data_IF_334109559529
#
_entry.id   IF_334109559529
#
_cell.length_a   1.000
_cell.length_b   1.000
_cell.length_c   1.000
_cell.angle_alpha   90.00
_cell.angle_beta   90.00
_cell.angle_gamma   90.00
#
_symmetry.space_group_name_H-M   'P 1'
#
loop_
_entity.id
_entity.type
_entity.pdbx_description
1 polymer ?
#
# COMPACT_ATOMS: atom_id res chain seq x y z
N UNK A 1 -35.99 -10.72 76.00
CA UNK A 1 -36.91 -10.38 74.69
C UNK A 1 -34.76 -10.37 74.00
N UNK A 2 -34.76 -11.39 72.89
CA UNK A 2 -33.73 -11.48 72.04
C UNK A 2 -34.25 -11.32 70.86
N UNK A 3 -33.78 -10.61 69.95
CA UNK A 3 -33.92 -10.05 68.81
C UNK A 3 -32.68 -10.53 67.45
N UNK A 4 -32.93 -11.70 66.94
CA UNK A 4 -32.23 -12.08 66.18
C UNK A 4 -32.35 -11.58 64.79
N UNK A 5 -30.99 -10.56 64.62
CA UNK A 5 -30.85 -10.43 62.94
C UNK A 5 -30.85 -11.49 62.55
N UNK A 6 -31.93 -11.47 61.40
CA UNK A 6 -30.88 -12.47 60.19
C UNK A 6 -30.57 -11.63 58.92
N UNK A 7 -29.25 -12.05 58.65
CA UNK A 7 -28.34 -11.45 57.97
C UNK A 7 -28.83 -12.32 56.82
N UNK A 8 -29.37 -11.22 55.80
CA UNK A 8 -29.37 -11.87 54.36
C UNK A 8 -28.09 -11.83 53.63
N UNK A 9 -27.29 -12.64 53.35
CA UNK A 9 -26.14 -12.81 52.25
C UNK A 9 -26.92 -13.04 51.01
N UNK A 10 -26.80 -11.94 50.34
CA UNK A 10 -27.09 -11.83 49.06
C UNK A 10 -26.10 -12.36 48.21
N UNK A 11 -25.75 -13.77 47.78
CA UNK A 11 -25.55 -14.60 46.61
C UNK A 11 -25.70 -13.40 45.47
N UNK A 12 -24.63 -12.46 45.37
CA UNK A 12 -24.57 -12.16 44.02
C UNK A 12 -24.28 -13.47 43.00
N UNK A 13 -24.84 -13.98 42.45
CA UNK A 13 -24.65 -15.19 41.10
C UNK A 13 -24.39 -14.14 39.96
N UNK A 14 -23.02 -14.23 39.57
CA UNK A 14 -22.52 -13.73 38.51
C UNK A 14 -22.97 -14.26 37.57
N UNK A 15 -24.39 -14.16 36.89
CA UNK A 15 -24.67 -14.62 35.74
C UNK A 15 -24.11 -14.20 34.64
N UNK A 16 -23.11 -15.25 34.22
CA UNK A 16 -22.78 -14.92 32.64
C UNK A 16 -23.57 -14.70 31.58
N UNK A 17 -24.08 -13.44 31.54
CA UNK A 17 -25.09 -13.35 30.60
C UNK A 17 -23.95 -13.60 29.31
N UNK A 18 -24.38 -14.59 28.32
CA UNK A 18 -23.55 -15.08 27.09
C UNK A 18 -23.30 -13.07 26.61
N UNK A 19 -22.66 -12.37 26.50
CA UNK A 19 -22.62 -11.48 25.56
C UNK A 19 -22.96 -11.81 23.90
N UNK A 20 -23.96 -11.42 23.64
CA UNK A 20 -24.14 -11.84 22.54
C UNK A 20 -23.77 -11.27 21.55
N UNK A 21 -22.71 -11.96 20.38
CA UNK A 21 -22.09 -11.08 19.29
C UNK A 21 -23.10 -10.08 18.76
N UNK A 22 -22.26 -9.00 18.71
CA UNK A 22 -22.57 -8.05 17.94
C UNK A 22 -22.19 -8.35 16.44
N UNK A 23 -23.20 -8.21 15.21
CA UNK A 23 -22.92 -7.72 13.87
C UNK A 23 -21.83 -6.83 13.56
N UNK A 24 -21.26 -7.56 12.50
CA UNK A 24 -20.33 -6.10 12.10
C UNK A 24 -18.97 -5.53 12.93
N UNK A 25 -18.94 -5.58 14.58
CA UNK A 25 -17.99 -5.53 15.52
C UNK A 25 -17.17 -6.09 15.99
N UNK A 26 -15.75 -4.89 16.18
CA UNK A 26 -14.43 -5.00 17.13
C UNK A 26 -14.69 -5.62 18.06
N UNK A 27 -16.31 -5.90 19.18
CA UNK A 27 -16.21 -5.93 20.24
C UNK A 27 -16.31 -7.32 20.58
N UNK A 28 -16.44 -8.22 19.31
CA UNK A 28 -16.24 -9.44 19.03
C UNK A 28 -14.95 -9.68 19.12
N UNK A 29 -13.61 -9.31 19.44
CA UNK A 29 -12.83 -9.11 18.85
C UNK A 29 -12.35 -9.16 20.92
N UNK A 30 -12.72 -10.85 21.33
CA UNK A 30 -12.65 -11.27 22.78
C UNK A 30 -11.19 -11.98 23.23
N UNK A 31 -10.62 -11.48 24.31
CA UNK A 31 -9.67 -12.45 25.05
C UNK A 31 -10.55 -13.84 25.74
N UNK A 32 -10.67 -14.74 24.93
CA UNK A 32 -11.75 -15.89 25.54
C UNK A 32 -10.85 -16.98 26.42
N UNK A 33 -9.46 -17.08 26.06
CA UNK A 33 -8.03 -17.99 26.86
C UNK A 33 -7.53 -16.91 27.47
N UNK A 34 -6.38 -17.23 28.29
CA UNK A 34 -5.18 -16.97 29.21
C UNK A 34 -4.19 -17.56 28.17
N UNK A 35 -3.00 -16.73 27.82
CA UNK A 35 -1.44 -17.49 27.96
C UNK A 35 -0.71 -17.69 29.50
N UNK A 36 -0.44 -18.65 29.40
CA UNK A 36 0.36 -19.25 30.39
C UNK A 36 1.58 -19.93 30.23
N UNK A 37 2.41 -19.98 29.32
CA UNK A 37 3.29 -20.57 28.59
C UNK A 37 3.11 -21.54 27.82
N UNK A 38 2.39 -21.90 26.99
CA UNK A 38 1.36 -22.94 26.40
C UNK A 38 2.80 -23.51 25.47
N UNK A 39 3.49 -22.48 24.65
CA UNK A 39 4.55 -22.66 23.86
C UNK A 39 6.01 -23.03 24.32
N UNK A 40 6.25 -24.02 24.32
CA UNK A 40 7.93 -24.22 24.40
C UNK A 40 8.87 -22.77 23.90
N UNK A 41 8.61 -23.06 22.57
CA UNK A 41 9.57 -21.94 21.70
C UNK A 41 9.49 -20.83 22.10
N UNK A 42 8.65 -20.07 22.98
CA UNK A 42 8.41 -18.80 23.08
C UNK A 42 8.55 -18.44 24.54
N UNK A 43 10.04 -18.17 24.73
CA UNK A 43 10.07 -17.82 25.82
C UNK A 43 9.94 -16.19 26.31
N UNK A 44 9.60 -15.26 27.83
CA UNK A 44 8.78 -14.05 27.74
C UNK A 44 9.37 -13.40 27.24
N UNK A 45 10.89 -12.88 27.19
CA UNK A 45 12.03 -11.78 26.39
C UNK A 45 11.72 -11.75 24.79
N UNK A 46 11.07 -12.88 24.15
CA UNK A 46 11.44 -12.72 22.68
C UNK A 46 10.32 -11.65 22.07
N UNK A 47 10.79 -11.19 21.42
CA UNK A 47 10.15 -10.39 20.36
C UNK A 47 8.55 -10.35 20.10
N UNK A 48 8.22 -11.81 19.82
CA UNK A 48 6.59 -11.77 19.12
C UNK A 48 6.00 -12.20 20.27
N UNK A 49 6.47 -12.26 21.97
CA UNK A 49 6.03 -12.68 22.98
C UNK A 49 4.41 -12.56 22.69
N UNK A 50 4.19 -11.24 22.85
CA UNK A 50 3.18 -10.63 23.21
C UNK A 50 2.28 -11.00 21.73
N UNK A 51 2.23 -10.95 20.90
CA UNK A 51 1.68 -10.79 19.61
C UNK A 51 0.79 -12.31 19.74
N UNK A 52 2.37 -13.32 20.26
CA UNK A 52 1.84 -15.05 20.16
C UNK A 52 0.95 -15.42 21.45
N UNK A 53 0.98 -14.83 22.45
CA UNK A 53 0.30 -14.64 23.56
C UNK A 53 -1.24 -14.19 23.35
N UNK A 54 -1.34 -13.40 22.78
CA UNK A 54 -2.72 -12.51 22.17
C UNK A 54 -3.16 -13.61 21.20
N UNK A 55 -2.26 -13.71 20.39
CA UNK A 55 -2.80 -14.66 19.45
C UNK A 55 -4.16 -15.91 20.01
N UNK A 56 -2.84 -16.49 20.86
CA UNK A 56 -3.55 -17.38 21.18
C UNK A 56 -4.99 -17.17 22.27
N UNK A 57 -4.99 -16.24 23.07
CA UNK A 57 -5.86 -15.48 23.56
C UNK A 57 -7.22 -15.30 23.49
N UNK A 58 -6.98 -14.84 22.08
CA UNK A 58 -8.16 -14.63 21.00
C UNK A 58 -8.83 -15.75 20.27
N UNK A 59 -8.04 -16.78 20.64
CA UNK A 59 -8.56 -17.86 20.10
C UNK A 59 -8.20 -18.55 18.58
N UNK A 60 -7.10 -17.40 18.45
CA UNK A 60 -6.73 -18.13 16.33
C UNK A 60 -5.39 -18.28 16.52
N UNK A 61 -5.04 -19.17 17.26
CA UNK A 61 -4.37 -20.45 17.46
C UNK A 61 -4.02 -20.89 18.66
N UNK A 62 -3.82 -22.11 18.17
CA UNK A 62 -3.30 -23.11 19.42
C UNK A 62 -1.97 -23.62 19.34
N UNK A 63 -1.20 -22.87 18.15
CA UNK A 63 0.00 -23.63 18.41
C UNK A 63 0.63 -24.92 17.28
N UNK A 64 1.20 -25.56 17.32
CA UNK A 64 1.53 -27.07 16.73
C UNK A 64 1.23 -28.17 17.67
N UNK A 65 1.19 -28.94 17.06
CA UNK A 65 0.65 -30.46 17.81
C UNK A 65 1.59 -31.01 18.67
N UNK A 66 3.56 -30.33 18.77
CA UNK A 66 4.65 -30.66 19.43
C UNK A 66 4.44 -29.66 20.70
N UNK A 67 3.73 -29.42 20.96
CA UNK A 67 3.83 -28.08 22.20
C UNK A 67 4.51 -26.44 21.54
N UNK A 68 4.84 -26.41 20.57
CA UNK A 68 5.48 -25.55 19.71
C UNK A 68 4.65 -24.35 19.50
N UNK A 69 4.75 -23.22 19.05
CA UNK A 69 4.00 -22.21 18.03
C UNK A 69 4.72 -22.20 17.06
N UNK A 70 6.33 -22.64 16.82
CA UNK A 70 6.85 -22.93 15.43
C UNK A 70 7.37 -21.32 14.61
N UNK A 71 7.89 -20.55 15.78
CA UNK A 71 8.35 -19.24 15.11
C UNK A 71 8.83 -18.67 14.09
N UNK A 72 9.82 -19.93 13.82
CA UNK A 72 10.39 -19.65 12.72
C UNK A 72 9.89 -20.60 11.39
N UNK A 73 9.16 -20.94 11.70
CA UNK A 73 8.54 -21.65 10.55
C UNK A 73 8.10 -20.97 9.39
N UNK A 74 8.04 -21.11 8.20
CA UNK A 74 7.30 -19.76 7.35
C UNK A 74 5.74 -20.30 6.67
N UNK A 75 5.00 -19.77 6.65
CA UNK A 75 3.65 -19.86 6.47
C UNK A 75 3.50 -19.89 5.50
N UNK A 76 2.38 -20.85 4.73
CA UNK A 76 1.93 -20.64 3.54
C UNK A 76 0.43 -19.97 3.16
N UNK A 77 0.69 -19.76 1.90
CA UNK A 77 -0.52 -18.96 1.59
C UNK A 77 -1.77 -19.32 2.13
N UNK A 78 -1.67 -20.54 2.08
CA UNK A 78 -3.36 -21.27 2.43
C UNK A 78 -3.55 -20.89 4.34
N UNK A 79 -2.50 -21.23 4.60
CA UNK A 79 -2.33 -20.67 6.28
C UNK A 79 -2.58 -19.47 6.68
N UNK A 80 -2.44 -18.40 5.98
CA UNK A 80 -2.16 -17.21 5.98
C UNK A 80 -4.13 -16.87 5.59
N UNK A 81 -4.78 -17.52 4.56
CA UNK A 81 -6.42 -17.07 4.29
C UNK A 81 -7.00 -17.66 5.44
N UNK A 82 -6.29 -19.55 6.21
CA UNK A 82 -7.48 -19.47 7.35
C UNK A 82 -7.19 -18.52 8.30
N UNK A 83 -6.53 -18.05 9.10
CA UNK A 83 -6.44 -17.21 10.02
C UNK A 83 -7.00 -15.86 9.28
N UNK A 84 -6.72 -15.31 8.07
CA UNK A 84 -7.74 -14.37 7.61
C UNK A 84 -9.50 -14.57 7.58
N UNK A 85 -9.91 -15.79 7.50
CA UNK A 85 -11.06 -15.81 7.43
C UNK A 85 -11.84 -16.15 8.71
N UNK A 86 -10.77 -16.44 9.97
CA UNK A 86 -11.50 -16.38 11.36
C UNK A 86 -11.45 -14.94 11.44
N UNK A 87 -10.30 -14.49 11.34
CA UNK A 87 -10.83 -12.85 11.71
C UNK A 87 -11.62 -11.97 11.36
N UNK A 88 -11.75 -12.38 9.66
CA UNK A 88 -13.08 -11.62 9.09
C UNK A 88 -14.45 -12.00 9.98
N UNK A 89 -14.38 -13.91 10.26
CA UNK A 89 -15.55 -14.24 10.55
C UNK A 89 -16.11 -13.91 11.65
N UNK A 90 -14.45 -13.83 12.84
CA UNK A 90 -15.22 -13.20 14.02
C UNK A 90 -15.69 -11.97 14.63
N UNK A 91 -14.83 -11.00 13.12
CA UNK A 91 -15.56 -9.37 13.69
C UNK A 91 -17.55 -9.53 12.98
N UNK A 92 -17.29 -10.68 12.17
CA UNK A 92 -18.77 -10.71 11.22
C UNK A 92 -20.12 -11.01 12.35
N UNK A 93 -19.10 -12.52 13.23
CA UNK A 93 -20.24 -13.12 13.97
C UNK A 93 -20.10 -13.25 15.18
N UNK A 94 -18.54 -12.90 15.63
CA UNK A 94 -18.42 -13.44 17.05
C UNK A 94 -17.43 -14.47 17.41
N UNK A 95 -17.88 -15.63 16.11
CA UNK A 95 -17.52 -17.12 16.05
C UNK A 95 -16.51 -17.33 14.92
N UNK A 96 -14.85 -17.66 15.31
CA UNK A 96 -13.90 -17.54 14.07
C UNK A 96 -14.08 -18.52 12.80
N UNK A 97 -14.84 -19.34 12.73
CA UNK A 97 -15.53 -21.06 11.91
C UNK A 97 -16.82 -20.42 11.32
N UNK A 98 -18.11 -20.12 12.32
CA UNK A 98 -19.35 -19.61 11.32
C UNK A 98 -19.35 -19.02 10.06
N UNK A 99 -18.32 -18.43 9.57
CA UNK A 99 -18.31 -17.83 8.13
C UNK A 99 -17.65 -19.07 7.48
N UNK A 100 -17.01 -19.23 7.39
CA UNK A 100 -15.38 -20.66 6.37
C UNK A 100 -16.84 -21.62 7.02
N UNK A 101 -17.64 -22.03 7.72
CA UNK A 101 -18.43 -23.42 8.05
C UNK A 101 -19.73 -23.32 6.83
N UNK A 102 -20.08 -22.28 6.35
CA UNK A 102 -20.98 -22.32 5.28
C UNK A 102 -20.75 -23.09 3.84
N UNK A 103 -19.10 -23.32 3.42
CA UNK A 103 -18.12 -23.58 2.51
C UNK A 103 -17.99 -25.06 2.87
N UNK A 104 -17.58 -25.43 4.01
CA UNK A 104 -17.65 -26.76 4.60
C UNK A 104 -17.66 -27.89 3.97
N UNK A 105 -19.17 -28.09 3.21
CA UNK A 105 -19.73 -29.12 2.38
C UNK A 105 -19.39 -28.98 0.52
N UNK A 106 -19.16 -27.81 0.38
CA UNK A 106 -18.61 -27.75 -1.00
C UNK A 106 -17.30 -28.02 -1.25
N UNK A 107 -16.35 -27.82 0.00
CA UNK A 107 -14.58 -28.55 0.48
C UNK A 107 -14.96 -30.12 0.31
N UNK A 108 -15.78 -30.87 0.15
CA UNK A 108 -15.79 -32.62 1.17
C UNK A 108 -15.12 -33.01 -0.51
N UNK A 109 -15.66 -32.97 -2.14
CA UNK A 109 -14.57 -33.44 -2.70
C UNK A 109 -13.40 -32.80 -3.06
N UNK A 110 -12.55 -31.76 -2.49
CA UNK A 110 -11.31 -31.92 -2.25
C UNK A 110 -10.49 -32.61 -1.22
N UNK A 111 -9.25 -32.39 -1.94
CA UNK A 111 -8.35 -33.43 -1.10
C UNK A 111 -6.86 -32.77 -0.95
N UNK A 112 -6.17 -33.23 0.70
CA UNK A 112 -5.09 -32.73 1.26
C UNK A 112 -5.17 -31.44 1.59
N UNK A 113 -4.44 -30.70 1.39
CA UNK A 113 -4.44 -29.21 1.85
C UNK A 113 -5.56 -28.40 1.33
N UNK A 114 -5.64 -28.40 -0.06
CA UNK A 114 -6.66 -27.62 -0.61
C UNK A 114 -8.51 -27.73 0.21
N UNK A 115 -8.67 -28.82 0.55
CA UNK A 115 -9.95 -29.28 1.36
C UNK A 115 -9.96 -28.38 2.73
N UNK A 116 -8.91 -28.12 3.07
CA UNK A 116 -8.79 -27.60 4.83
C UNK A 116 -8.20 -26.00 4.12
N UNK A 117 -8.05 -25.19 3.28
CA UNK A 117 -8.14 -24.14 2.87
C UNK A 117 -9.57 -23.91 1.84
N UNK A 118 -10.08 -24.28 1.22
CA UNK A 118 -11.11 -23.80 0.36
C UNK A 118 -12.30 -22.87 0.99
N UNK A 119 -12.52 -23.75 2.12
CA UNK A 119 -13.82 -23.19 3.35
C UNK A 119 -13.38 -21.50 3.43
N UNK A 120 -12.14 -21.75 3.60
CA UNK A 120 -11.58 -19.73 4.25
C UNK A 120 -11.71 -19.18 2.96
N UNK A 121 -10.48 -19.45 1.96
CA UNK A 121 -10.47 -18.69 0.72
C UNK A 121 -11.76 -18.18 0.09
N UNK A 122 -13.48 -19.45 -0.32
CA UNK A 122 -14.31 -18.88 -0.59
C UNK A 122 -15.13 -18.37 0.55
N UNK A 123 -14.64 -17.99 1.79
CA UNK A 123 -15.73 -17.24 2.46
C UNK A 123 -15.36 -15.74 2.35
N UNK A 124 -13.68 -15.68 2.10
CA UNK A 124 -13.25 -14.11 2.25
C UNK A 124 -13.19 -13.81 0.71
N UNK A 125 -13.76 -14.44 -0.26
CA UNK A 125 -14.07 -14.24 -1.77
C UNK A 125 -15.34 -13.58 -2.07
N UNK A 126 -16.17 -14.72 -0.92
CA UNK A 126 -17.78 -14.26 -0.91
C UNK A 126 -18.10 -13.01 -0.21
N UNK A 127 -16.92 -12.53 0.75
CA UNK A 127 -17.12 -11.34 1.53
C UNK A 127 -16.62 -10.32 0.99
N UNK A 128 -16.41 -10.22 -0.98
CA UNK A 128 -15.34 -9.54 -1.95
C UNK A 128 -14.11 -8.68 -0.97
N UNK A 129 -13.56 -9.57 -0.03
CA UNK A 129 -12.41 -9.03 1.00
C UNK A 129 -11.17 -9.51 0.30
N UNK A 130 -10.97 -10.92 -0.05
CA UNK A 130 -10.00 -11.80 -1.36
C UNK A 130 -10.34 -11.43 -2.78
N UNK A 131 -9.47 -11.40 -3.35
CA UNK A 131 -9.46 -11.41 -5.23
C UNK A 131 -8.93 -12.96 -5.15
N UNK A 132 -9.16 -13.55 -6.69
CA UNK A 132 -8.83 -14.65 -7.25
C UNK A 132 -6.93 -15.03 -7.37
N UNK A 133 -6.05 -13.57 -6.66
CA UNK A 133 -4.89 -13.74 -7.41
C UNK A 133 -4.31 -14.53 -6.83
N UNK A 134 -4.56 -15.37 -5.48
CA UNK A 134 -3.95 -16.41 -4.37
C UNK A 134 -4.42 -17.61 -4.77
N UNK A 135 -5.09 -18.22 -5.80
CA UNK A 135 -6.47 -19.18 -5.52
C UNK A 135 -5.18 -20.49 -6.29
N UNK A 136 -4.17 -20.07 -7.34
CA UNK A 136 -3.45 -21.57 -7.33
C UNK A 136 -1.98 -21.60 -6.40
N UNK A 137 -2.09 -20.49 -5.25
CA UNK A 137 -1.16 -20.74 -4.16
C UNK A 137 -1.26 -20.91 -3.12
N UNK A 138 -1.83 -21.40 -3.34
CA UNK A 138 -2.74 -22.11 -1.32
C UNK A 138 -1.36 -22.89 -0.97
N UNK A 139 -0.61 -23.94 -1.36
CA UNK A 139 0.32 -24.57 -0.75
C UNK A 139 1.76 -24.13 -1.08
N UNK A 140 2.11 -22.83 -1.87
CA UNK A 140 3.42 -22.20 -1.75
C UNK A 140 3.45 -21.20 -0.07
N UNK A 141 4.83 -21.72 0.15
CA UNK A 141 5.20 -20.42 1.21
C UNK A 141 4.68 -19.11 0.70
N UNK A 142 4.10 -18.16 1.51
CA UNK A 142 3.55 -17.14 1.75
C UNK A 142 4.68 -15.93 1.61
N UNK A 143 4.84 -15.34 0.74
CA UNK A 143 5.79 -13.88 0.99
C UNK A 143 5.20 -13.08 2.06
N UNK A 144 5.58 -11.96 2.10
CA UNK A 144 5.43 -11.03 3.08
C UNK A 144 4.39 -10.34 2.05
N UNK A 145 4.43 -9.73 1.20
CA UNK A 145 3.65 -9.18 0.41
C UNK A 145 2.40 -10.00 -0.19
N UNK A 146 2.19 -10.61 -0.22
CA UNK A 146 1.01 -12.22 -0.17
C UNK A 146 0.26 -11.89 1.45
N UNK A 147 0.90 -12.06 2.38
CA UNK A 147 0.66 -11.63 3.72
C UNK A 147 -0.45 -10.15 3.70
N UNK A 148 0.61 -9.03 2.98
CA UNK A 148 -0.23 -8.01 3.04
C UNK A 148 -1.63 -7.63 2.14
N UNK A 149 -1.69 -8.63 1.03
CA UNK A 149 -2.89 -8.96 0.18
C UNK A 149 -3.15 -9.17 0.72
N UNK A 150 -3.57 -10.40 1.72
CA UNK A 150 -4.46 -11.29 2.44
C UNK A 150 -5.24 -10.24 3.46
N UNK A 151 -4.33 -9.63 4.36
CA UNK A 151 -4.95 -8.80 5.65
C UNK A 151 -5.49 -7.17 4.47
N UNK A 152 -5.27 -6.64 3.71
CA UNK A 152 -5.17 -4.92 3.74
C UNK A 152 -6.74 -4.43 3.78
N UNK A 153 -7.93 -6.03 3.03
CA UNK A 153 -9.16 -5.21 2.77
C UNK A 153 -10.05 -6.30 4.19
N UNK A 154 -9.12 -7.02 5.26
CA UNK A 154 -9.91 -8.09 5.87
C UNK A 154 -10.96 -7.14 6.76
N UNK A 155 -10.88 -5.94 6.99
CA UNK A 155 -11.62 -5.31 7.82
C UNK A 155 -12.06 -3.81 7.31
N UNK A 156 -13.23 -3.44 7.35
CA UNK A 156 -13.81 -2.21 6.94
C UNK A 156 -12.74 -1.30 8.03
N UNK A 157 -12.69 0.68 7.49
CA UNK A 157 -11.64 1.38 8.24
C UNK A 157 -12.21 1.83 9.14
N UNK A 158 -13.53 1.62 9.32
CA UNK A 158 -14.15 2.02 10.69
C UNK A 158 -13.63 1.18 12.12
N UNK A 159 -13.49 0.04 11.00
CA UNK A 159 -12.85 -1.24 12.59
C UNK A 159 -10.71 -1.30 11.93
N UNK A 160 -10.39 -0.61 10.97
CA UNK A 160 -8.77 -0.78 11.21
C UNK A 160 -8.60 0.66 10.07
N UNK A 161 -8.46 1.53 10.98
CA UNK A 161 -8.52 3.35 10.59
C UNK A 161 -7.51 3.46 10.43
N UNK A 162 -6.78 4.29 9.76
CA UNK A 162 -5.42 4.85 9.37
C UNK A 162 -4.65 5.70 10.50
N UNK A 163 -4.15 5.33 11.06
CA UNK A 163 -3.37 5.91 12.30
C UNK A 163 -2.02 6.30 11.96
N UNK A 164 -2.00 5.69 10.85
CA UNK A 164 -0.38 6.88 10.52
C UNK A 164 0.06 7.45 8.77
N UNK A 165 -1.68 7.75 8.26
CA UNK A 165 -1.58 7.88 7.06
C UNK A 165 -0.77 8.93 6.96
N UNK A 166 -1.17 9.96 7.37
CA UNK A 166 0.21 12.05 7.25
C UNK A 166 1.34 11.13 7.11
N UNK A 167 2.42 10.02 7.65
CA UNK A 167 3.30 9.91 7.85
C UNK A 167 3.46 8.87 7.10
N UNK A 168 3.04 7.93 6.33
CA UNK A 168 3.32 7.67 5.52
C UNK A 168 3.10 8.00 3.78
N UNK A 169 2.08 9.01 3.73
CA UNK A 169 1.56 10.19 2.74
C UNK A 169 2.93 11.14 2.68
N UNK A 170 3.38 11.57 3.94
CA UNK A 170 4.21 12.56 3.58
C UNK A 170 5.81 12.08 3.43
N UNK A 171 5.76 10.61 3.55
CA UNK A 171 7.37 10.41 2.99
C UNK A 171 7.32 9.88 1.48
N UNK A 172 6.03 9.47 1.22
CA UNK A 172 6.01 9.13 -0.33
C UNK A 172 6.30 10.87 -1.01
N UNK A 173 5.22 11.54 -0.67
CA UNK A 173 5.74 13.03 -1.11
C UNK A 173 6.64 13.96 -1.20
N UNK A 174 7.63 13.54 0.08
CA UNK A 174 8.60 14.24 0.29
C UNK A 174 10.05 13.13 -0.71
N UNK A 175 9.66 12.02 -1.13
CA UNK A 175 10.63 11.58 -1.75
C UNK A 175 11.53 10.79 -1.28
N UNK A 176 10.83 10.59 -0.37
CA UNK A 176 11.28 9.26 1.16
C UNK A 176 10.43 8.23 1.05
N UNK A 177 11.25 7.10 0.82
CA UNK A 177 9.96 6.08 0.70
C UNK A 177 10.45 4.78 1.66
N UNK A 178 9.70 4.15 2.11
CA UNK A 178 10.34 2.59 2.44
C UNK A 178 11.37 1.98 1.41
N UNK A 179 12.29 2.03 1.99
CA UNK A 179 13.30 1.77 0.83
C UNK A 179 12.98 0.34 -0.15
N UNK A 180 12.77 -0.32 0.16
CA UNK A 180 12.18 -1.77 -0.62
C UNK A 180 10.55 -1.84 -0.90
N UNK A 181 9.85 -0.42 -1.01
CA UNK A 181 8.23 -0.48 -1.72
C UNK A 181 8.24 0.94 -2.47
N UNK A 182 8.19 0.22 -4.00
CA UNK A 182 7.05 1.15 -4.84
C UNK A 182 6.08 0.43 -5.49
N UNK A 183 5.90 1.69 -6.28
CA UNK A 183 3.98 1.47 -7.31
C UNK A 183 4.51 0.36 -7.86
N UNK A 184 5.66 -0.06 -8.38
CA UNK A 184 6.01 -1.55 -9.06
C UNK A 184 5.70 -2.76 -8.19
N UNK A 185 6.13 -2.50 -6.87
CA UNK A 185 6.25 -3.95 -5.54
C UNK A 185 4.85 -4.53 -5.88
N UNK A 186 4.99 -5.72 -6.09
CA UNK A 186 3.41 -6.09 -6.08
C UNK A 186 2.48 -6.28 -4.47
N UNK A 187 1.54 -6.16 -5.03
CA UNK A 187 0.62 -5.55 -3.66
C UNK A 187 0.87 -4.27 -2.95
N UNK A 188 1.48 -3.30 -3.64
CA UNK A 188 1.96 -1.55 -3.11
C UNK A 188 1.00 -1.18 -2.13
N UNK A 189 -0.10 -1.24 -2.83
CA UNK A 189 -1.16 -0.12 -2.05
C UNK A 189 -1.50 -1.43 -0.52
N UNK A 190 -1.41 -2.50 -0.52
CA UNK A 190 -1.69 -3.20 0.27
C UNK A 190 -0.59 -3.27 1.38
N UNK A 191 0.41 -2.97 0.79
CA UNK A 191 1.60 -2.70 1.76
C UNK A 191 1.44 -1.64 2.22
N UNK A 192 0.97 -0.71 1.82
CA UNK A 192 0.78 0.70 2.25
C UNK A 192 -0.23 0.94 3.44
N UNK A 193 -1.05 0.14 3.29
CA UNK A 193 -2.42 0.57 4.12
C UNK A 193 -2.05 -0.25 5.29
N UNK A 194 -0.95 -1.38 5.19
CA UNK A 194 -0.70 -2.03 6.52
C UNK A 194 0.42 -1.12 7.44
N UNK A 195 1.11 0.01 6.34
CA UNK A 195 1.96 0.59 7.28
C UNK A 195 0.74 1.72 7.59
N UNK A 196 -0.02 2.32 7.10
CA UNK A 196 -0.70 3.27 7.12
C UNK A 196 -2.21 3.17 8.16
N UNK A 197 -2.13 1.77 8.78
CA UNK A 197 -2.95 1.18 10.00
C UNK A 197 -2.55 0.73 10.91
N UNK A 198 -0.65 0.82 11.04
CA UNK A 198 0.21 0.45 12.43
C UNK A 198 0.21 -1.37 12.25
N UNK A 199 -0.13 -1.93 11.21
CA UNK A 199 0.00 -3.67 11.67
C UNK A 199 1.38 -3.79 11.05
N UNK A 200 2.25 -3.16 10.08
CA UNK A 200 3.49 -3.35 9.74
C UNK A 200 3.99 -1.97 10.09
N UNK A 201 5.36 -2.03 10.60
CA UNK A 201 6.40 -0.67 10.34
C UNK A 201 7.65 -1.29 10.27
N UNK A 202 7.71 -2.37 9.18
CA UNK A 202 9.26 -2.24 8.50
C UNK A 202 9.91 -4.13 9.11
N UNK A 203 10.82 -4.05 8.78
CA UNK A 203 11.80 -5.24 9.75
C UNK A 203 13.17 -4.75 9.68
N UNK A 204 13.39 -3.17 9.88
CA UNK A 204 14.71 -2.81 10.10
C UNK A 204 14.37 -0.78 10.93
N UNK A 205 15.42 -0.38 10.98
CA UNK A 205 14.84 1.33 11.73
C UNK A 205 15.14 1.99 10.02
N UNK A 206 14.91 1.55 8.81
CA UNK A 206 14.35 2.09 7.35
C UNK A 206 12.93 1.81 7.32
N UNK A 207 12.47 0.97 7.84
CA UNK A 207 11.20 0.57 7.89
C UNK A 207 10.68 -0.57 6.57
N UNK A 208 12.09 -1.31 6.62
CA UNK A 208 11.93 -2.25 5.34
C UNK A 208 10.91 -3.42 5.32
N UNK A 209 9.69 -3.26 4.21
CA UNK A 209 9.10 -4.45 4.37
C UNK A 209 9.60 -5.81 3.92
N UNK A 210 10.53 -6.08 3.06
CA UNK A 210 11.07 -6.94 2.60
C UNK A 210 10.04 -7.97 1.60
N UNK A 211 9.46 -7.52 0.80
CA UNK A 211 8.45 -8.19 -0.07
C UNK A 211 8.31 -9.24 -0.60
N UNK A 212 9.48 -9.66 -1.15
CA UNK A 212 9.45 -11.31 -1.82
C UNK A 212 9.84 -12.28 -0.47
N UNK A 213 10.17 -11.40 0.91
CA UNK A 213 10.76 -12.36 1.82
C UNK A 213 9.85 -13.19 2.39
N UNK A 214 9.75 -14.79 2.47
CA UNK A 214 9.14 -15.45 3.00
C UNK A 214 8.73 -15.27 4.34
N UNK A 215 6.81 -15.20 4.70
CA UNK A 215 7.33 -14.59 6.19
C UNK A 215 7.14 -15.55 6.97
N UNK A 216 7.32 -15.67 8.25
CA UNK A 216 7.47 -16.35 9.56
C UNK A 216 5.98 -16.28 10.45
N UNK A 217 5.84 -17.47 11.07
CA UNK A 217 4.69 -17.72 11.93
C UNK A 217 4.60 -16.48 12.72
N UNK A 218 6.12 -16.29 13.38
CA UNK A 218 6.06 -15.23 14.15
C UNK A 218 5.97 -13.81 14.26
N UNK A 219 6.29 -13.23 12.57
CA UNK A 219 6.59 -12.03 12.33
C UNK A 219 4.69 -12.39 11.84
N UNK A 220 4.17 -13.12 11.24
CA UNK A 220 2.64 -13.39 10.83
C UNK A 220 1.68 -13.09 12.44
N UNK A 221 2.10 -13.55 13.27
CA UNK A 221 1.72 -13.30 14.44
C UNK A 221 1.40 -11.97 15.20
N UNK A 222 2.42 -11.03 14.50
CA UNK A 222 2.51 -9.72 15.24
C UNK A 222 1.29 -8.72 14.16
N UNK A 223 1.26 -9.31 12.79
CA UNK A 223 0.66 -8.83 12.30
C UNK A 223 -1.43 -9.08 12.43
N UNK A 224 -1.28 -10.22 12.10
CA UNK A 224 -2.10 -11.28 12.92
C UNK A 224 -3.38 -10.21 14.39
N UNK A 225 -2.03 -10.19 14.95
CA UNK A 225 -2.57 -9.62 16.23
C UNK A 225 -2.99 -8.09 16.37
N UNK A 226 -2.25 -7.56 15.44
CA UNK A 226 -2.48 -5.74 15.40
C UNK A 226 -3.85 -5.77 14.62
N UNK A 227 -4.34 -6.70 13.71
CA UNK A 227 -5.33 -6.55 13.28
C UNK A 227 -6.64 -6.46 14.03
N UNK A 228 -6.60 -7.00 14.91
CA UNK A 228 -7.70 -7.68 16.38
C UNK A 228 -7.74 -6.42 17.33
N UNK A 229 -6.33 -6.45 18.00
CA UNK A 229 -5.98 -5.51 18.88
C UNK A 229 -5.64 -4.19 18.87
N UNK A 230 -6.60 -3.23 18.75
CA UNK A 230 -6.09 -1.95 18.42
C UNK A 230 -4.47 -1.50 19.02
N UNK A 231 -4.66 -2.24 20.83
CA UNK A 231 -3.57 -1.75 21.85
C UNK A 231 -2.35 -1.79 21.18
N UNK A 232 -1.79 -3.14 20.18
CA UNK A 232 -0.53 -3.46 19.66
C UNK A 232 -0.54 -2.79 18.57
N UNK A 233 -1.47 -2.05 17.60
CA UNK A 233 -0.97 -1.07 16.19
C UNK A 233 0.30 -0.40 17.01
N UNK A 234 1.04 0.22 15.70
CA UNK A 234 2.48 0.76 16.37
C UNK A 234 2.52 1.85 15.31
N UNK A 235 2.89 3.08 15.74
CA UNK A 235 3.35 4.33 15.02
C UNK A 235 4.92 4.19 14.67
N UNK A 236 5.55 4.05 13.52
CA UNK A 236 6.89 3.70 13.34
C UNK A 236 7.62 5.45 13.26
N UNK A 237 9.12 5.01 14.04
CA UNK A 237 9.92 6.17 13.63
C UNK A 237 11.02 5.64 12.85
N UNK A 238 10.61 6.19 11.28
CA UNK A 238 11.54 5.71 10.83
C UNK A 238 12.53 6.94 10.01
N UNK A 239 13.92 6.33 9.67
CA UNK A 239 15.16 6.93 9.04
C UNK A 239 14.62 6.31 7.58
N UNK A 240 13.95 7.38 7.09
CA UNK A 240 13.73 6.84 5.38
C UNK A 240 15.00 7.59 4.71
N UNK A 241 15.10 6.72 3.48
CA UNK A 241 15.79 7.26 2.38
C UNK A 241 15.26 8.44 1.42
N UNK A 242 16.00 8.83 0.95
CA UNK A 242 15.62 10.07 -0.47
C UNK A 242 16.02 8.92 -1.60
N UNK A 243 14.42 8.90 -2.13
CA UNK A 243 14.39 7.25 -3.18
C UNK A 243 15.36 8.65 -4.29
N UNK A 244 15.93 9.56 -4.44
CA UNK A 244 16.72 10.17 -5.61
C UNK A 244 18.14 10.13 -5.38
N UNK A 245 18.30 9.91 -3.73
CA UNK A 245 19.80 9.78 -3.33
C UNK A 245 20.33 8.42 -3.64
N UNK A 246 21.56 8.82 -4.38
CA UNK A 246 22.32 7.54 -4.92
C UNK A 246 22.79 6.35 -3.65
N UNK A 247 22.33 6.94 -2.24
CA UNK A 247 22.37 5.96 -1.21
C UNK A 247 20.86 4.94 -0.48
N UNK A 248 19.85 5.98 -1.64
CA UNK A 248 18.21 5.05 -1.80
C UNK A 248 18.26 4.04 -2.68
N UNK A 249 19.66 3.33 -3.31
CA UNK A 249 19.45 2.04 -4.28
C UNK A 249 19.70 1.39 -3.46
N UNK A 250 19.05 0.49 -2.60
CA UNK A 250 18.71 -0.67 -2.41
C UNK A 250 17.94 -1.53 -3.84
N UNK A 251 17.46 -0.75 -4.92
CA UNK A 251 17.10 -1.38 -5.87
C UNK A 251 18.24 -1.34 -6.85
N UNK A 252 19.90 -1.85 -6.14
CA UNK A 252 20.86 -1.65 -7.14
C UNK A 252 20.39 -3.71 -8.14
N UNK A 253 20.00 -4.14 -6.90
CA UNK A 253 19.96 -5.42 -7.90
C UNK A 253 18.92 -5.68 -8.71
N UNK A 254 17.97 -4.71 -8.94
CA UNK A 254 17.06 -4.89 -10.44
C UNK A 254 17.12 -4.09 -11.67
N UNK A 255 18.06 -3.00 -11.30
CA UNK A 255 17.86 -2.41 -12.84
C UNK A 255 18.85 -1.30 -12.40
N UNK A 256 20.26 -1.07 -12.68
CA UNK A 256 20.80 0.08 -12.77
C UNK A 256 20.35 0.67 -13.90
N UNK A 257 20.02 2.01 -13.76
CA UNK A 257 19.12 2.84 -14.79
C UNK A 257 20.08 3.48 -15.72
N UNK A 258 21.33 3.89 -15.65
CA UNK A 258 22.65 3.75 -17.09
C UNK A 258 22.60 2.84 -17.95
N UNK A 259 22.09 1.62 -17.28
CA UNK A 259 21.80 0.44 -17.86
C UNK A 259 20.48 -0.33 -18.33
N UNK A 260 19.86 0.03 -17.92
CA UNK A 260 18.56 -0.26 -18.08
C UNK A 260 17.94 -0.55 -19.68
N UNK A 261 17.82 -1.96 -19.67
CA UNK A 261 17.89 -2.09 -21.56
C UNK A 261 16.29 -2.72 -21.40
N UNK A 262 15.39 -1.55 -21.90
CA UNK A 262 13.89 -1.82 -21.76
C UNK A 262 13.94 -2.47 -23.36
N UNK A 263 13.14 -3.68 -23.43
CA UNK A 263 12.95 -4.08 -25.07
C UNK A 263 11.22 -4.00 -24.94
N UNK A 264 10.52 -3.31 -24.33
CA UNK A 264 8.92 -2.90 -24.38
C UNK A 264 8.07 -3.70 -25.82
N UNK A 265 7.61 -4.70 -25.27
CA UNK A 265 6.68 -5.18 -26.76
C UNK A 265 5.53 -4.74 -26.69
N UNK A 266 4.42 -4.37 -26.23
CA UNK A 266 3.24 -3.40 -25.88
C UNK A 266 3.46 -1.95 -25.09
N UNK A 267 2.12 -1.18 -25.41
CA UNK A 267 2.66 0.28 -25.15
C UNK A 267 2.21 0.26 -23.61
N UNK A 268 2.04 -0.99 -22.99
CA UNK A 268 1.18 -0.76 -21.31
C UNK A 268 2.61 -1.17 -20.80
N UNK A 269 3.97 -2.28 -21.57
CA UNK A 269 5.36 -1.82 -20.77
C UNK A 269 6.10 -0.52 -20.83
N UNK A 270 6.11 0.06 -22.10
CA UNK A 270 6.67 1.41 -22.57
C UNK A 270 5.96 1.82 -21.62
N UNK A 271 5.20 2.66 -20.99
CA UNK A 271 4.35 3.36 -20.52
C UNK A 271 4.88 2.81 -19.03
N UNK A 272 5.09 1.83 -18.94
CA UNK A 272 5.75 1.22 -17.02
C UNK A 272 7.30 1.23 -17.19
N UNK A 273 8.14 1.28 -18.04
CA UNK A 273 8.86 1.52 -18.11
C UNK A 273 9.51 3.20 -18.13
N UNK A 274 8.67 3.74 -18.52
CA UNK A 274 8.89 5.26 -18.34
C UNK A 274 8.40 5.84 -16.68
N UNK A 275 7.45 5.31 -16.33
CA UNK A 275 6.96 5.32 -15.19
C UNK A 275 8.67 4.99 -14.21
N UNK A 276 8.80 3.92 -14.42
CA UNK A 276 10.09 3.56 -13.46
C UNK A 276 11.04 4.57 -13.79
N UNK A 277 11.77 5.05 -15.00
CA UNK A 277 12.44 5.87 -14.93
C UNK A 277 11.95 6.97 -14.10
N UNK A 278 10.71 7.59 -14.30
CA UNK A 278 10.79 9.01 -13.32
C UNK A 278 11.04 8.29 -12.10
N UNK A 279 10.15 7.18 -11.35
CA UNK A 279 10.27 7.03 -10.18
C UNK A 279 11.12 7.61 -9.60
N UNK A 280 12.78 7.26 -9.66
CA UNK A 280 13.64 7.18 -10.10
C UNK A 280 14.43 8.76 -9.76
N UNK A 281 13.69 9.58 -10.41
CA UNK A 281 14.09 11.27 -11.18
C UNK A 281 15.17 11.20 -12.47
N UNK A 282 15.15 9.59 -13.34
CA UNK A 282 16.10 9.60 -14.02
C UNK A 282 15.71 10.64 -15.11
N UNK A 283 15.88 11.00 -15.93
CA UNK A 283 15.65 12.09 -17.58
C UNK A 283 16.25 11.29 -18.65
N UNK A 284 16.65 10.15 -18.59
CA UNK A 284 17.19 9.16 -19.40
C UNK A 284 16.90 7.64 -19.31
N UNK A 285 16.77 7.02 -20.50
CA UNK A 285 16.17 5.96 -20.92
C UNK A 285 16.63 4.97 -21.85
N UNK A 286 17.21 4.05 -22.10
CA UNK A 286 18.13 3.42 -22.89
C UNK A 286 17.00 2.03 -23.74
N UNK A 287 16.76 1.95 -24.40
CA UNK A 287 16.06 1.01 -25.18
C UNK A 287 16.66 -0.17 -26.30
N UNK A 288 16.65 -1.09 -26.18
CA UNK A 288 17.44 -2.12 -26.69
C UNK A 288 16.47 -3.34 -27.56
N UNK A 289 16.54 -3.24 -28.56
CA UNK A 289 15.56 -3.95 -29.94
C UNK A 289 16.65 -5.01 -30.69
N UNK A 290 16.29 -6.40 -30.91
CA UNK A 290 16.80 -7.01 -31.82
C UNK A 290 16.75 -6.65 -33.26
N UNK A 291 16.37 -5.77 -34.02
CA UNK A 291 15.94 -5.29 -34.65
C UNK A 291 16.39 -3.74 -34.49
N UNK A 292 17.32 -3.40 -35.71
CA UNK A 292 18.10 -2.03 -35.74
C UNK A 292 17.08 -1.23 -35.85
N UNK A 293 17.11 0.29 -35.13
CA UNK A 293 16.45 1.50 -35.53
C UNK A 293 16.39 2.04 -37.02
N UNK A 294 15.21 2.19 -37.78
CA UNK A 294 15.59 3.19 -38.97
C UNK A 294 15.12 4.44 -38.42
N UNK A 295 15.49 5.76 -39.26
CA UNK A 295 15.03 7.02 -38.75
C UNK A 295 13.00 7.27 -38.75
N UNK A 296 12.45 6.42 -39.05
CA UNK A 296 10.73 6.24 -39.23
C UNK A 296 10.67 5.52 -37.88
N UNK A 297 11.07 3.98 -37.30
CA UNK A 297 10.94 3.53 -36.18
C UNK A 297 11.52 4.73 -35.52
N UNK A 298 12.56 5.16 -35.31
CA UNK A 298 12.88 5.59 -34.19
C UNK A 298 11.78 6.94 -33.62
N UNK A 299 11.37 7.80 -34.99
CA UNK A 299 10.84 8.77 -34.16
C UNK A 299 9.69 8.08 -34.29
N UNK A 300 8.68 7.02 -34.26
CA UNK A 300 7.50 6.38 -33.83
C UNK A 300 7.95 6.20 -32.19
N UNK A 301 9.25 5.68 -32.03
CA UNK A 301 9.49 5.50 -30.69
C UNK A 301 9.35 6.56 -29.56
N UNK A 302 9.70 7.88 -30.64
CA UNK A 302 10.58 9.07 -29.77
C UNK A 302 9.02 9.72 -29.30
N UNK A 303 8.39 9.44 -30.22
CA UNK A 303 6.40 10.21 -30.19
C UNK A 303 6.06 9.39 -28.91
N UNK A 304 6.01 8.15 -29.09
CA UNK A 304 5.12 7.25 -27.99
C UNK A 304 6.21 7.78 -26.52
N UNK A 305 7.63 8.05 -26.72
CA UNK A 305 8.04 8.10 -25.47
C UNK A 305 7.44 9.95 -25.08
N UNK A 306 7.47 10.38 -25.44
CA UNK A 306 7.08 11.88 -25.58
C UNK A 306 5.47 11.99 -24.72
N UNK A 307 4.46 10.93 -25.76
CA UNK A 307 3.02 10.66 -24.91
C UNK A 307 3.17 10.28 -23.61
N UNK A 308 3.77 9.16 -23.42
CA UNK A 308 4.01 8.52 -22.05
C UNK A 308 4.66 9.29 -21.02
N UNK A 309 5.59 9.74 -21.21
CA UNK A 309 5.84 11.17 -20.32
C UNK A 309 5.19 12.35 -20.01
N UNK A 310 4.14 12.52 -21.06
CA UNK A 310 3.65 13.29 -21.07
C UNK A 310 1.88 13.31 -19.62
N UNK A 311 1.81 12.20 -19.48
CA UNK A 311 1.10 11.58 -18.59
C UNK A 311 1.26 11.81 -17.08
N UNK A 312 2.37 11.77 -16.84
CA UNK A 312 2.81 11.89 -15.47
C UNK A 312 3.72 13.54 -16.04
N UNK A 313 2.71 14.62 -15.69
CA UNK A 313 3.12 16.07 -16.06
C UNK A 313 3.48 16.57 -14.73
N UNK A 314 3.22 15.76 -13.83
CA UNK A 314 4.09 16.33 -12.33
C UNK A 314 5.14 16.41 -12.49
N UNK A 315 6.03 15.65 -12.79
CA UNK A 315 7.19 15.55 -13.06
C UNK A 315 7.89 16.75 -13.67
N UNK A 316 7.17 17.43 -14.82
CA UNK A 316 8.15 18.42 -15.15
C UNK A 316 8.02 18.14 -16.48
N UNK A 317 8.65 16.88 -16.80
CA UNK A 317 9.34 17.10 -18.29
C UNK A 317 7.99 16.72 -19.56
N UNK A 318 8.31 17.82 -20.27
CA UNK A 318 7.45 17.97 -21.46
C UNK A 318 8.04 17.65 -22.52
N UNK A 319 9.40 17.32 -22.95
CA UNK A 319 10.21 17.18 -24.17
C UNK A 319 11.01 15.80 -24.32
N UNK A 320 11.44 15.23 -25.56
CA UNK A 320 12.13 14.31 -25.59
C UNK A 320 12.90 14.61 -26.75
N UNK A 321 13.92 13.90 -26.89
CA UNK A 321 15.14 13.72 -28.05
C UNK A 321 15.44 12.04 -27.64
N UNK A 322 16.33 11.95 -29.10
CA UNK A 322 17.08 10.69 -28.95
C UNK A 322 17.72 10.46 -29.97
N UNK A 323 18.79 9.68 -29.41
CA UNK A 323 20.05 8.79 -30.34
C UNK A 323 19.53 7.60 -30.36
N UNK A 324 20.08 6.94 -31.55
CA UNK A 324 19.81 5.44 -32.05
C UNK A 324 20.52 5.02 -33.28
N UNK A 325 20.88 3.93 -32.78
CA UNK A 325 21.98 3.39 -34.14
C UNK A 325 21.28 1.82 -35.00
N UNK A 326 22.16 1.56 -35.44
CA UNK A 326 21.30 0.27 -36.07
C UNK A 326 21.26 -1.12 -35.66
N UNK A 327 22.33 -1.08 -34.06
CA UNK A 327 22.02 -2.17 -33.63
C UNK A 327 21.22 -2.45 -32.93
N UNK A 328 20.08 -1.47 -32.85
CA UNK A 328 19.15 -1.45 -31.96
C UNK A 328 18.95 -0.82 -30.47
N UNK A 329 20.05 0.23 -30.57
CA UNK A 329 20.12 0.53 -29.52
C UNK A 329 19.62 1.83 -29.30
N UNK A 330 18.69 2.54 -28.57
CA UNK A 330 18.51 4.28 -28.54
C UNK A 330 18.22 4.50 -27.47
N UNK A 331 19.19 5.78 -26.83
CA UNK A 331 19.22 6.39 -25.67
C UNK A 331 17.42 7.48 -25.79
N UNK A 332 16.87 7.67 -25.64
CA UNK A 332 15.88 8.34 -25.19
C UNK A 332 16.03 9.71 -23.66
N UNK A 333 16.31 10.85 -24.19
CA UNK A 333 16.34 12.09 -23.13
C UNK A 333 15.39 12.57 -22.88
N UNK A 334 14.62 12.91 -21.87
CA UNK A 334 13.50 14.04 -21.57
C UNK A 334 13.96 15.07 -20.76
N UNK A 335 13.42 16.31 -20.98
CA UNK A 335 13.45 17.46 -20.39
C UNK A 335 12.37 18.67 -20.69
N UNK A 336 12.48 19.35 -19.50
CA UNK A 336 11.58 20.27 -18.81
C UNK A 336 12.07 21.87 -19.42
N UNK A 337 10.82 22.25 -19.84
CA UNK A 337 10.90 23.86 -20.23
C UNK A 337 11.84 24.31 -18.63
N UNK A 338 11.79 23.86 -17.96
CA UNK A 338 12.58 24.37 -16.72
C UNK A 338 14.02 24.38 -16.97
N UNK A 339 14.47 23.73 -18.23
CA UNK A 339 16.10 23.47 -18.18
C UNK A 339 16.46 22.98 -17.04
N UNK A 340 17.69 23.67 -16.61
CA UNK A 340 18.65 22.66 -15.65
C UNK A 340 17.80 23.47 -14.16
N UNK A 341 16.53 24.21 -14.25
CA UNK A 341 15.63 24.19 -12.61
C UNK A 341 14.78 22.73 -12.56
N UNK A 342 14.57 22.57 -13.38
CA UNK A 342 14.02 21.02 -13.57
C UNK A 342 13.46 20.70 -11.78
N UNK A 343 14.41 20.06 -11.50
CA UNK A 343 14.64 20.11 -9.78
C UNK A 343 14.36 20.57 -8.79
N UNK A 344 14.75 22.27 -9.36
CA UNK A 344 14.37 23.12 -8.06
C UNK A 344 12.90 22.98 -8.24
N UNK A 345 12.39 23.32 -9.78
CA UNK A 345 10.65 23.53 -9.83
C UNK A 345 9.75 22.11 -9.45
N UNK A 346 10.42 21.28 -9.02
CA UNK A 346 9.67 19.63 -9.06
C UNK A 346 9.53 19.83 -7.41
N UNK A 347 10.77 19.92 -6.88
CA UNK A 347 10.87 20.05 -5.10
C UNK A 347 9.45 21.27 -4.65
N UNK A 348 9.94 22.81 -5.58
CA UNK A 348 9.03 23.41 -4.84
C UNK A 348 7.46 22.97 -4.77
N UNK A 349 7.24 22.68 -6.03
CA UNK A 349 5.87 22.56 -6.61
C UNK A 349 5.43 21.32 -5.49
N UNK A 350 6.27 20.39 -5.16
CA UNK A 350 5.87 18.88 -4.18
C UNK A 350 5.64 19.72 -2.78
N UNK A 351 6.96 20.53 -2.67
CA UNK A 351 6.34 21.17 -1.24
C UNK A 351 5.13 21.93 -0.89
N UNK A 352 4.79 22.86 -2.04
CA UNK A 352 3.82 23.47 -1.88
C UNK A 352 2.71 22.61 -1.97
N UNK A 353 2.05 21.35 -2.38
CA UNK A 353 1.42 20.16 -2.65
C UNK A 353 1.19 19.79 -1.42
N UNK A 354 1.94 19.34 -0.51
CA UNK A 354 2.36 18.87 0.89
C UNK A 354 1.93 20.07 1.92
N UNK A 355 1.92 21.29 1.60
CA UNK A 355 1.42 22.40 2.11
C UNK A 355 0.09 22.66 2.58
N UNK A 356 -0.49 22.63 1.09
CA UNK A 356 -2.00 22.54 0.76
C UNK A 356 -2.73 21.21 1.53
N UNK A 357 -2.24 19.88 0.94
CA UNK A 357 -2.39 18.80 1.45
C UNK A 357 -2.52 18.92 3.23
N UNK A 358 -1.71 19.12 3.63
CA UNK A 358 -1.51 19.45 5.66
C UNK A 358 -2.80 20.57 5.84
N UNK A 359 -2.73 21.41 5.20
CA UNK A 359 -3.78 22.42 5.74
C UNK A 359 -5.07 21.88 5.32
N UNK A 360 -5.28 21.52 4.49
CA UNK A 360 -6.54 20.54 4.09
C UNK A 360 -7.59 19.43 5.72
N UNK A 361 -5.90 19.12 6.12
CA UNK A 361 -6.26 18.05 7.17
C UNK A 361 -6.57 18.56 8.15
N UNK A 362 -5.42 19.18 8.76
CA UNK A 362 -5.41 20.19 9.61
C UNK A 362 -6.91 21.29 10.09
N UNK A 363 -7.45 21.57 9.16
CA UNK A 363 -9.04 22.49 8.82
C UNK A 363 -9.68 20.96 8.99
N UNK A 364 -10.00 19.98 9.00
CA UNK A 364 -10.97 18.80 8.75
C UNK A 364 -12.02 18.88 8.00
N UNK A 365 -11.43 19.63 7.00
CA UNK A 365 -12.07 19.95 5.15
C UNK A 365 -11.25 18.46 4.69
N UNK A 366 -10.40 17.78 4.97
CA UNK A 366 -10.29 16.24 4.58
C UNK A 366 -9.86 15.47 6.10
N UNK A 367 -10.77 14.34 5.90
CA UNK A 367 -10.64 13.74 7.17
C UNK A 367 -10.44 12.23 7.14
N UNK A 368 -10.27 11.53 7.85
CA UNK A 368 -9.90 9.48 7.76
C UNK A 368 -10.88 9.09 7.27
N UNK A 369 -13.06 9.74 7.42
CA UNK A 369 -14.02 9.73 7.22
C UNK A 369 -14.33 9.85 5.47
N UNK A 370 -13.52 10.23 4.65
CA UNK A 370 -13.48 11.22 3.30
C UNK A 370 -13.45 10.33 2.02
N UNK A 371 -14.11 9.95 1.38
CA UNK A 371 -14.22 9.30 0.26
C UNK A 371 -13.12 9.56 -1.44
N UNK A 372 -12.14 8.64 -1.34
CA UNK A 372 -11.40 9.29 -2.71
C UNK A 372 -11.63 10.08 -3.28
N UNK A 373 -13.11 9.92 -3.68
CA UNK A 373 -14.27 11.13 -4.60
C UNK A 373 -14.72 12.09 -3.93
N UNK A 374 -14.67 12.28 -2.32
CA UNK A 374 -14.62 13.92 -1.72
C UNK A 374 -13.64 14.22 -1.63
N UNK A 375 -12.44 13.61 -1.38
CA UNK A 375 -10.63 14.05 -1.41
C UNK A 375 -10.47 14.55 -2.99
N UNK A 376 -10.37 13.89 -4.10
CA UNK A 376 -10.29 14.54 -5.46
C UNK A 376 -11.00 15.72 -5.96
N UNK A 377 -12.43 15.91 -5.42
CA UNK A 377 -13.28 16.93 -5.50
C UNK A 377 -13.05 17.91 -4.59
N UNK A 378 -12.40 18.09 -3.47
CA UNK A 378 -11.65 18.94 -2.44
C UNK A 378 -10.72 19.31 -3.43
N UNK A 379 -9.18 18.71 -3.87
CA UNK A 379 -8.53 19.19 -4.32
C UNK A 379 -8.49 19.88 -5.31
N UNK A 380 -9.90 19.64 -6.15
CA UNK A 380 -10.32 20.28 -7.65
C UNK A 380 -10.94 21.64 -7.71
N UNK A 381 -12.15 21.62 -6.39
CA UNK A 381 -12.21 22.87 -5.92
C UNK A 381 -11.38 24.01 -5.52
N UNK A 382 -10.14 23.71 -4.47
CA UNK A 382 -8.92 24.16 -4.08
C UNK A 382 -8.20 24.75 -5.13
N UNK A 383 -7.93 23.81 -6.55
CA UNK A 383 -7.34 24.63 -7.18
C UNK A 383 -8.14 25.26 -8.09
N UNK A 384 -9.26 25.24 -8.70
CA UNK A 384 -10.07 26.15 -9.13
C UNK A 384 -10.23 27.28 -8.42
N UNK A 385 -10.34 28.17 -6.75
CA UNK A 385 -10.07 28.69 -5.89
C UNK A 385 -8.80 29.60 -6.44
N UNK A 386 -7.84 28.80 -6.18
CA UNK A 386 -6.11 29.25 -6.12
C UNK A 386 -5.58 29.56 -7.62
N UNK A 387 -6.33 29.11 -8.46
CA UNK A 387 -5.13 29.55 -9.72
C UNK A 387 -6.41 29.49 -11.07
N UNK A 388 -5.55 30.83 -11.69
CA UNK A 388 -6.59 31.50 -12.97
C UNK A 388 -5.66 30.64 -14.22
N UNK A 389 -6.34 30.27 -15.23
CA UNK A 389 -5.83 29.70 -16.53
C UNK A 389 -5.03 31.16 -16.99
N UNK A 390 -3.89 31.01 -17.66
CA UNK A 390 -2.76 31.44 -18.04
C UNK A 390 -2.93 31.56 -19.73
N UNK A 391 -4.05 32.75 -19.98
CA UNK A 391 -4.18 33.13 -21.79
C UNK A 391 -3.36 33.34 -22.46
N UNK A 392 -1.95 33.64 -21.67
CA UNK A 392 -1.01 34.42 -22.48
C UNK A 392 0.13 33.33 -22.68
N UNK A 393 0.07 32.13 -22.38
CA UNK A 393 0.96 30.81 -22.04
C UNK A 393 1.49 30.14 -23.31
N UNK A 394 2.38 30.78 -23.86
CA UNK A 394 3.23 29.94 -24.54
C UNK A 394 3.86 28.75 -23.97
N UNK A 395 4.29 28.10 -25.86
CA UNK A 395 5.05 26.20 -25.05
C UNK A 395 6.03 26.66 -24.81
N UNK A 396 6.79 27.52 -24.37
CA UNK A 396 7.60 28.05 -23.57
C UNK A 396 7.35 28.38 -22.06
N UNK A 397 6.31 28.79 -22.13
CA UNK A 397 6.13 29.22 -20.68
C UNK A 397 6.38 28.38 -19.40
N UNK A 398 6.45 28.34 -18.11
CA UNK A 398 6.51 27.93 -16.75
C UNK A 398 5.28 27.88 -16.39
N UNK A 399 4.57 28.37 -17.03
CA UNK A 399 3.22 27.81 -16.67
C UNK A 399 2.37 26.11 -17.38
N UNK A 400 3.21 25.75 -18.00
CA UNK A 400 3.15 24.00 -18.28
C UNK A 400 3.60 23.87 -17.00
N UNK A 401 4.50 23.54 -15.79
CA UNK A 401 4.59 22.87 -15.01
C UNK A 401 3.55 23.33 -13.43
N UNK A 402 3.47 22.23 -12.89
CA UNK A 402 2.67 21.98 -11.65
C UNK A 402 3.13 23.27 -11.21
N UNK A 403 4.55 23.57 -10.41
CA UNK A 403 4.81 24.80 -9.82
C UNK A 403 4.44 26.39 -10.03
N UNK A 404 4.25 26.46 -11.37
CA UNK A 404 3.22 27.95 -11.93
C UNK A 404 1.57 28.27 -11.02
N UNK A 405 1.21 26.73 -10.46
CA UNK A 405 0.14 27.12 -10.21
C UNK A 405 0.36 27.25 -8.60
N UNK A 406 1.05 26.62 -8.31
CA UNK A 406 1.36 26.49 -6.70
C UNK A 406 1.86 27.75 -6.17
N UNK A 407 3.01 28.47 -7.26
CA UNK A 407 3.67 28.97 -6.48
C UNK A 407 3.05 30.73 -7.50
N UNK A 408 3.01 31.03 -8.78
CA UNK A 408 2.44 31.89 -9.17
C UNK A 408 0.69 32.07 -9.11
N UNK A 409 -0.02 31.33 -9.01
CA UNK A 409 -1.21 31.05 -8.94
C UNK A 409 -1.87 31.25 -11.01
N UNK A 410 -0.92 30.68 -11.49
CA UNK A 410 -1.28 30.62 -13.16
C UNK A 410 -0.71 29.45 -13.38
N UNK A 411 -2.16 28.40 -15.11
CA UNK A 411 -1.20 27.68 -15.20
C UNK A 411 -2.10 26.88 -16.45
N UNK A 412 -1.60 26.57 -17.56
CA UNK A 412 -2.14 26.04 -18.76
C UNK A 412 -2.34 24.66 -18.21
N UNK A 413 -3.60 23.84 -19.21
CA UNK A 413 -3.63 22.35 -19.00
C UNK A 413 -2.74 21.50 -18.68
N UNK A 414 -1.31 21.75 -18.55
CA UNK A 414 -0.47 20.53 -18.26
C UNK A 414 0.02 20.80 -16.59
N UNK A 415 -0.05 22.10 -16.56
CA UNK A 415 0.75 22.53 -15.71
C UNK A 415 -1.03 22.40 -13.74
N UNK A 416 -1.97 22.47 -14.63
CA UNK A 416 -3.17 22.25 -13.51
C UNK A 416 -3.26 20.77 -13.44
N UNK A 417 -3.38 19.73 -14.48
CA UNK A 417 -3.33 18.04 -14.71
C UNK A 417 -1.85 18.14 -13.92
N UNK A 418 -0.80 18.54 -13.92
CA UNK A 418 0.37 18.18 -13.00
C UNK A 418 0.05 18.50 -11.24
N UNK A 419 -0.66 19.72 -11.37
CA UNK A 419 -0.66 20.04 -10.23
C UNK A 419 -1.59 18.49 -9.12
N UNK A 420 -3.01 18.61 -10.09
CA UNK A 420 -3.49 17.98 -9.53
C UNK A 420 -3.29 16.34 -9.43
N UNK A 421 -2.75 15.71 -9.97
CA UNK A 421 -1.85 14.53 -9.95
C UNK A 421 -0.95 14.77 -8.57
N UNK A 422 -0.63 15.47 -8.54
CA UNK A 422 0.88 15.91 -7.04
C UNK A 422 -0.20 15.50 -5.88
N UNK A 423 -1.20 16.67 -5.54
CA UNK A 423 -2.59 16.15 -4.59
C UNK A 423 -2.91 14.94 -4.55
N UNK A 424 -3.22 14.17 -5.19
CA UNK A 424 -4.46 13.21 -5.82
C UNK A 424 -3.19 11.98 -5.05
N UNK A 425 -2.00 12.25 -5.72
CA UNK A 425 -0.90 11.72 -5.32
C UNK A 425 0.02 11.01 -3.86
N UNK A 426 -0.66 12.43 -2.94
CA UNK A 426 -0.44 12.50 -1.65
C UNK A 426 -1.29 11.90 -1.19
N UNK A 427 -2.36 11.50 -1.92
CA UNK A 427 -3.18 10.40 -1.17
C UNK A 427 -3.71 8.97 -1.33
N UNK A 428 -2.53 8.70 -1.75
CA UNK A 428 -2.14 7.37 -2.76
C UNK A 428 -3.19 7.32 -3.45
N UNK A 429 -4.17 8.07 -4.17
CA UNK A 429 -5.16 7.96 -5.42
C UNK A 429 -4.30 7.62 -6.58
N UNK A 430 -4.68 7.12 -7.68
CA UNK A 430 -3.88 6.30 -8.86
C UNK A 430 -4.39 7.62 -9.40
N UNK A 431 -3.39 8.29 -10.07
CA UNK A 431 -3.79 9.38 -11.24
C UNK A 431 -2.92 9.24 -12.43
N UNK A 432 -3.28 9.63 -13.93
CA UNK A 432 -2.31 10.42 -14.50
C UNK A 432 -3.19 10.88 -15.91
N UNK A 433 -2.43 11.80 -16.22
CA UNK A 433 -2.77 12.73 -17.53
C UNK A 433 -3.37 11.87 -18.67
N UNK A 434 -4.29 12.28 -19.37
CA UNK A 434 -4.48 11.68 -20.81
C UNK A 434 -4.39 13.03 -21.59
N UNK A 435 -3.20 13.06 -22.35
CA UNK A 435 -2.53 13.88 -23.01
C UNK A 435 -3.03 13.19 -24.40
N UNK A 436 -3.57 14.43 -25.57
CA UNK A 436 -3.70 14.49 -27.03
C UNK A 436 -2.83 15.59 -27.66
N UNK A 437 -3.30 15.38 -28.91
CA UNK A 437 -1.92 16.62 -29.91
C UNK A 437 -1.68 18.11 -29.32
N UNK A 438 -3.31 18.61 -28.64
CA UNK A 438 -3.08 19.68 -28.35
C UNK A 438 -3.82 20.19 -26.49
N UNK A 439 -3.50 19.10 -26.07
CA UNK A 439 -4.77 19.83 -24.53
C UNK A 439 -4.15 18.50 -23.48
N UNK A 440 -3.78 18.29 -22.64
CA UNK A 440 -3.70 17.46 -21.23
C UNK A 440 -5.00 17.18 -20.15
N UNK A 441 -5.35 16.74 -20.11
CA UNK A 441 -6.96 16.15 -19.10
C UNK A 441 -6.56 15.50 -17.84
#
# INVERSE_FOLDING_TARGET
>A
MKKRILSLLLALSLLNIPVLAAENSTDNFTRSKTYSGQFSDLPEDHTFYENVAALYEYGLSVGQTDGTYGLVAHMTVGQAVIFAGRIRSLYRTGDPEAGPAAFTAAAVELKGAQRTYAPYLWYLQSEGVLDKALDNQLSQTATRAQMAHVLANLLPETALPLINDSLVTQAYASRRRITDVTEYTPYYQDILRLYRCGISIGSDETGSFLPETPITRGAAAAMLTRMVDPSLRLTPVWHLTDLYSAEGAAYEDLVTIGTYVAAPKTAAEFDQDIRYMLSRGESTLTLKYSQGFTSASAQETLNKALLAVKRYCEQGYNNATCSYNAAGTMLLKFSSIAGDRTQEYREAALNAAIAVHDALWEQGVITPSSTQREIAWTYYQWIAAHCAYDEAGDNSSISHLAYSLFQNGTAVCDGYTGAYNLLLKLEGIDCYALPNATHIW
#
